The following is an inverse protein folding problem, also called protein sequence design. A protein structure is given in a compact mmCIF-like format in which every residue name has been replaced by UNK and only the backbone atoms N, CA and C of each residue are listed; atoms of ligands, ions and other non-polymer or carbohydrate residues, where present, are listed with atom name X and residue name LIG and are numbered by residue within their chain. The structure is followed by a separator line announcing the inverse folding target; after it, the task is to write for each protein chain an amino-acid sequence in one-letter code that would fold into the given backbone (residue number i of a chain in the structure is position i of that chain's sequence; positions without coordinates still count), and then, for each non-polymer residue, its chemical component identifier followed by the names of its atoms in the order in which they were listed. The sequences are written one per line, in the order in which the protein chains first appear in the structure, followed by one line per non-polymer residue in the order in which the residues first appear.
data_IF_246219299563
#
_entry.id   IF_246219299563
#
_cell.length_a   1.000
_cell.length_b   1.000
_cell.length_c   1.000
_cell.angle_alpha   90.00
_cell.angle_beta   90.00
_cell.angle_gamma   90.00
#
_symmetry.space_group_name_H-M   'P 1'
#
loop_
_entity.id
_entity.type
_entity.pdbx_description
1 polymer ?
#
# COMPACT_ATOMS: atom_id res chain seq x y z
N UNK A 1 -43.60 -57.91 -28.88
CA UNK A 1 -42.79 -57.87 -28.10
C UNK A 1 -41.20 -57.42 -27.95
N UNK A 2 -40.70 -57.14 -29.68
CA UNK A 2 -39.76 -56.44 -30.34
C UNK A 2 -39.21 -55.19 -30.80
N UNK A 3 -40.55 -54.14 -31.12
CA UNK A 3 -40.95 -53.06 -31.32
C UNK A 3 -40.35 -51.74 -30.30
N UNK A 4 -40.94 -52.28 -29.15
CA UNK A 4 -40.67 -51.16 -27.90
C UNK A 4 -39.46 -50.91 -27.56
N UNK A 5 -38.71 -52.38 -27.93
CA UNK A 5 -36.68 -52.51 -27.25
C UNK A 5 -36.07 -51.28 -27.86
N UNK A 6 -36.34 -51.15 -29.35
CA UNK A 6 -36.00 -50.32 -30.55
C UNK A 6 -36.00 -49.04 -30.32
N UNK A 7 -37.22 -48.34 -30.02
CA UNK A 7 -37.72 -47.12 -29.63
C UNK A 7 -36.94 -46.02 -28.24
N UNK A 8 -36.82 -46.86 -27.33
CA UNK A 8 -36.30 -46.92 -25.96
C UNK A 8 -34.75 -46.11 -26.25
N UNK A 9 -34.19 -47.26 -27.19
CA UNK A 9 -32.44 -46.96 -27.07
C UNK A 9 -31.90 -45.45 -27.85
N UNK A 10 -33.03 -45.45 -29.29
CA UNK A 10 -32.61 -44.11 -29.66
C UNK A 10 -33.25 -42.75 -29.09
N UNK A 11 -34.24 -42.84 -27.88
CA UNK A 11 -34.31 -41.87 -26.95
C UNK A 11 -33.37 -41.27 -26.31
N UNK A 12 -32.62 -42.34 -25.91
CA UNK A 12 -31.37 -42.87 -24.44
C UNK A 12 -30.61 -41.75 -25.38
N UNK A 13 -29.77 -42.27 -26.73
CA UNK A 13 -29.02 -42.16 -27.55
C UNK A 13 -28.84 -40.45 -27.80
N UNK A 14 -30.28 -39.76 -27.97
CA UNK A 14 -30.61 -38.49 -28.70
C UNK A 14 -30.25 -37.85 -27.17
N UNK A 15 -30.82 -38.51 -26.15
CA UNK A 15 -30.22 -37.13 -24.89
C UNK A 15 -29.37 -37.55 -24.38
N UNK A 16 -28.15 -38.44 -24.33
CA UNK A 16 -26.61 -38.39 -24.21
C UNK A 16 -26.08 -37.84 -25.05
N UNK A 17 -26.03 -37.19 -26.82
CA UNK A 17 -25.83 -36.52 -27.72
C UNK A 17 -26.00 -34.85 -27.16
N UNK A 18 -27.00 -34.78 -27.07
CA UNK A 18 -27.61 -33.56 -26.61
C UNK A 18 -27.10 -32.84 -24.83
N UNK A 19 -26.99 -33.97 -24.00
CA UNK A 19 -25.76 -33.35 -22.99
C UNK A 19 -24.76 -33.50 -22.74
N UNK A 20 -24.06 -34.10 -23.95
CA UNK A 20 -22.73 -33.73 -24.17
C UNK A 20 -22.29 -32.74 -25.30
N UNK A 21 -23.63 -31.80 -25.88
CA UNK A 21 -23.63 -30.94 -26.97
C UNK A 21 -23.33 -29.48 -25.72
N UNK A 22 -24.48 -29.88 -24.87
CA UNK A 22 -24.16 -28.65 -23.98
C UNK A 22 -23.09 -28.59 -22.77
N UNK A 23 -22.52 -29.35 -22.63
CA UNK A 23 -21.13 -29.25 -22.34
C UNK A 23 -19.85 -28.34 -22.81
N UNK A 24 -20.33 -28.99 -24.02
CA UNK A 24 -18.96 -28.19 -24.97
C UNK A 24 -18.89 -26.71 -25.13
N UNK A 25 -20.48 -26.45 -24.94
CA UNK A 25 -20.79 -24.75 -25.01
C UNK A 25 -21.01 -24.27 -24.16
N UNK A 26 -20.18 -24.51 -22.87
CA UNK A 26 -19.98 -23.23 -21.79
C UNK A 26 -18.92 -22.83 -22.68
N UNK A 27 -19.37 -21.15 -22.70
CA UNK A 27 -18.72 -20.18 -22.30
C UNK A 27 -16.63 -20.29 -21.88
N UNK A 28 -15.71 -20.84 -22.35
CA UNK A 28 -14.82 -20.31 -21.29
C UNK A 28 -14.84 -18.82 -21.03
N UNK A 29 -14.73 -18.61 -19.48
CA UNK A 29 -14.72 -17.64 -19.29
C UNK A 29 -13.83 -17.34 -19.57
N UNK A 30 -12.92 -16.17 -20.37
CA UNK A 30 -11.92 -15.56 -20.48
C UNK A 30 -11.58 -15.00 -19.90
N UNK A 31 -10.08 -15.26 -18.99
CA UNK A 31 -10.15 -15.22 -17.59
C UNK A 31 -9.66 -13.63 -18.30
N UNK A 32 -10.09 -12.64 -17.60
CA UNK A 32 -10.21 -11.03 -17.55
C UNK A 32 -8.44 -10.58 -17.27
N UNK A 33 -7.89 -9.83 -18.15
CA UNK A 33 -6.80 -9.59 -18.05
C UNK A 33 -6.60 -8.73 -16.80
N UNK A 34 -5.35 -9.04 -15.98
CA UNK A 34 -5.02 -8.40 -14.79
C UNK A 34 -5.17 -6.95 -14.31
N UNK A 35 -5.94 -6.63 -13.85
CA UNK A 35 -6.68 -5.04 -13.39
C UNK A 35 -5.12 -4.33 -13.72
N UNK A 36 -4.83 -3.33 -14.31
CA UNK A 36 -4.03 -2.15 -14.15
C UNK A 36 -4.23 -1.52 -12.94
N UNK A 37 -3.17 -1.18 -12.15
CA UNK A 37 -3.06 -0.25 -11.30
C UNK A 37 -4.57 1.15 -11.34
N UNK A 38 -4.80 1.86 -10.61
CA UNK A 38 -5.96 2.83 -11.07
C UNK A 38 -5.86 3.80 -10.04
N UNK A 39 -5.19 4.87 -10.47
CA UNK A 39 -4.48 6.27 -9.08
C UNK A 39 -6.40 6.58 -8.71
N UNK A 40 -7.56 6.36 -9.48
CA UNK A 40 -8.73 6.68 -8.99
C UNK A 40 -9.45 5.76 -8.20
N UNK A 41 -9.32 4.77 -8.33
CA UNK A 41 -9.63 3.60 -7.36
C UNK A 41 -8.76 3.44 -6.14
N UNK A 42 -6.86 3.74 -6.39
CA UNK A 42 -6.52 4.72 -4.99
C UNK A 42 -7.18 5.81 -3.99
N UNK A 43 -7.50 7.05 -5.45
CA UNK A 43 -7.97 8.02 -4.35
C UNK A 43 -9.03 7.74 -3.58
N UNK A 44 -10.09 6.52 -4.11
CA UNK A 44 -11.33 6.17 -3.59
C UNK A 44 -11.22 5.67 -1.93
N UNK A 45 -9.93 5.39 -2.10
CA UNK A 45 -9.08 4.78 -0.40
C UNK A 45 -8.88 5.52 0.10
N UNK A 46 -7.77 6.79 -0.49
CA UNK A 46 -8.15 8.18 0.61
C UNK A 46 -9.20 8.61 1.05
N UNK A 47 -10.10 8.64 0.21
CA UNK A 47 -11.63 9.27 0.87
C UNK A 47 -12.35 8.32 1.59
N UNK A 48 -12.69 7.13 1.33
CA UNK A 48 -12.51 6.01 2.62
C UNK A 48 -11.74 6.15 4.28
N UNK A 49 -10.68 6.50 3.81
CA UNK A 49 -9.99 6.28 5.14
C UNK A 49 -10.26 7.90 6.17
N UNK A 50 -10.18 9.25 5.13
CA UNK A 50 -10.51 10.53 5.46
C UNK A 50 -11.95 10.45 6.38
N UNK A 51 -13.33 9.59 5.12
CA UNK A 51 -14.78 9.21 6.58
C UNK A 51 -14.79 9.08 7.63
N UNK A 52 -13.60 8.47 8.25
CA UNK A 52 -13.38 7.60 9.43
C UNK A 52 -13.06 8.84 10.36
N UNK A 53 -12.79 10.10 9.82
CA UNK A 53 -11.89 11.27 10.68
C UNK A 53 -10.48 11.03 10.97
N UNK A 54 -9.54 12.00 12.20
CA UNK A 54 -8.66 12.13 11.94
C UNK A 54 -7.70 10.83 12.52
N UNK A 55 -7.04 10.02 12.17
CA UNK A 55 -6.78 8.47 12.67
C UNK A 55 -5.74 8.71 13.68
N UNK A 56 -5.61 9.54 14.86
CA UNK A 56 -4.78 9.56 15.80
C UNK A 56 -4.87 8.21 16.44
N UNK A 57 -3.48 7.72 16.45
CA UNK A 57 -3.49 6.63 17.51
C UNK A 57 -4.04 6.30 18.78
N UNK A 58 -4.68 5.22 19.00
CA UNK A 58 -5.56 4.85 19.62
C UNK A 58 -6.57 5.14 20.08
N UNK A 59 -7.29 6.36 18.67
CA UNK A 59 -8.44 6.32 18.71
C UNK A 59 -9.64 5.31 17.76
N UNK A 60 -11.24 5.40 18.53
CA UNK A 60 -12.11 4.62 17.72
C UNK A 60 -11.55 5.38 15.92
N UNK A 61 -11.71 6.01 15.59
CA UNK A 61 -10.94 6.50 14.21
C UNK A 61 -9.95 5.63 13.62
N UNK A 62 -8.66 5.74 14.32
CA UNK A 62 -7.57 4.80 14.15
C UNK A 62 -7.86 3.47 13.91
N UNK A 63 -8.83 3.02 15.47
CA UNK A 63 -9.08 1.70 15.32
C UNK A 63 -9.89 1.16 13.85
N UNK A 64 -10.83 2.00 13.42
CA UNK A 64 -11.42 1.51 12.47
C UNK A 64 -10.97 1.83 10.97
N UNK A 65 -10.00 2.26 10.78
CA UNK A 65 -9.15 2.07 9.94
C UNK A 65 -8.37 1.32 9.62
N UNK A 66 -7.57 0.56 10.97
CA UNK A 66 -6.72 -0.70 10.71
C UNK A 66 -7.68 -1.97 10.47
N UNK A 67 -9.26 -2.07 11.24
CA UNK A 67 -10.16 -2.86 10.73
C UNK A 67 -10.33 -2.98 8.76
N UNK A 68 -10.47 -1.44 8.51
CA UNK A 68 -10.68 -1.51 7.36
C UNK A 68 -9.76 -1.95 6.59
N UNK A 69 -8.47 -1.79 6.66
CA UNK A 69 -7.16 -2.30 6.04
C UNK A 69 -7.20 -3.46 5.93
N UNK A 70 -7.28 -4.45 7.44
CA UNK A 70 -7.24 -5.76 7.36
C UNK A 70 -8.12 -6.16 6.30
N UNK A 71 -9.71 -5.60 6.43
CA UNK A 71 -10.63 -6.37 5.88
C UNK A 71 -10.33 -5.97 4.29
N UNK A 72 -9.68 -4.98 3.41
CA UNK A 72 -9.18 -4.83 1.92
C UNK A 72 -8.28 -5.99 1.87
N UNK A 73 -7.06 -6.34 2.63
CA UNK A 73 -6.12 -6.91 2.08
C UNK A 73 -6.84 -8.31 2.32
N UNK A 74 -7.37 -8.70 3.57
CA UNK A 74 -7.83 -9.87 3.35
C UNK A 74 -8.79 -10.32 2.60
N UNK A 75 -9.89 -9.32 1.83
CA UNK A 75 -10.69 -9.20 0.64
C UNK A 75 -10.35 -9.88 -0.45
N UNK A 76 -8.49 -9.05 -0.86
CA UNK A 76 -8.01 -9.04 -1.78
C UNK A 76 -6.71 -10.98 -1.75
N UNK A 77 -6.99 -11.84 -0.70
CA UNK A 77 -6.82 -12.52 -0.73
C UNK A 77 -4.81 -12.82 0.01
N UNK A 78 -4.62 -11.42 0.98
CA UNK A 78 -3.24 -11.59 1.45
C UNK A 78 -3.59 -12.09 2.58
N UNK A 79 -2.69 -12.46 3.67
CA UNK A 79 -2.72 -13.35 5.21
C UNK A 79 -2.01 -12.65 5.64
N UNK A 80 -3.02 -12.02 6.64
CA UNK A 80 -3.39 -10.76 7.05
C UNK A 80 -3.43 -10.76 8.66
N UNK A 81 -2.95 -10.23 9.59
CA UNK A 81 -1.94 -10.34 11.12
C UNK A 81 -1.96 -8.99 11.40
N UNK A 82 -3.06 -8.38 12.57
CA UNK A 82 -2.37 -7.46 13.75
C UNK A 82 -0.69 -7.72 14.44
N UNK A 83 -0.30 -6.81 14.59
CA UNK A 83 1.09 -6.64 15.55
C UNK A 83 0.86 -5.68 16.13
N UNK A 84 0.20 -6.33 17.82
CA UNK A 84 -0.23 -5.30 18.96
C UNK A 84 0.54 -4.91 19.83
N UNK A 85 1.29 -3.77 20.58
CA UNK A 85 1.42 -3.72 21.80
C UNK A 85 1.42 -2.22 22.64
N UNK A 86 1.47 -2.10 23.58
CA UNK A 86 1.38 -0.64 24.08
C UNK A 86 2.47 0.17 24.27
N UNK A 87 2.38 1.30 23.82
CA UNK A 87 3.46 2.28 24.28
C UNK A 87 2.48 3.51 24.75
N UNK A 88 3.49 4.04 25.79
CA UNK A 88 2.70 5.15 26.63
C UNK A 88 1.33 5.25 27.36
N UNK A 89 1.32 3.93 27.16
CA UNK A 89 -0.38 3.37 27.81
C UNK A 89 -1.55 3.20 26.92
N UNK A 90 -1.02 3.62 25.72
CA UNK A 90 -1.83 3.64 24.14
C UNK A 90 -1.69 2.23 23.18
N UNK A 91 -2.50 1.64 23.22
CA UNK A 91 -2.68 0.42 22.15
C UNK A 91 -2.44 1.19 20.65
N UNK A 92 -1.20 0.29 20.19
CA UNK A 92 -0.72 0.43 19.08
C UNK A 92 -0.80 -0.82 18.43
N UNK A 93 -1.72 -0.66 16.95
CA UNK A 93 -1.77 -1.72 16.45
C UNK A 93 -1.53 -1.64 14.55
N UNK A 94 -0.23 -2.33 15.00
CA UNK A 94 0.24 -2.13 13.23
C UNK A 94 -0.27 -3.65 12.07
N UNK A 95 -0.55 -3.15 10.86
CA UNK A 95 -0.97 -4.49 10.15
C UNK A 95 -0.05 -4.92 8.94
N UNK A 96 0.57 -6.56 9.18
CA UNK A 96 1.17 -6.97 7.95
C UNK A 96 0.10 -7.71 7.21
N UNK A 97 0.23 -7.80 6.14
CA UNK A 97 -0.33 -8.35 4.88
C UNK A 97 0.98 -9.38 4.21
N UNK A 98 0.81 -10.87 3.98
CA UNK A 98 1.37 -11.13 3.24
C UNK A 98 0.85 -12.05 1.79
N UNK A 99 1.74 -12.13 1.16
CA UNK A 99 0.95 -12.44 -0.05
C UNK A 99 2.31 -13.40 -1.10
N UNK A 100 2.10 -13.97 -2.10
CA UNK A 100 3.09 -15.08 -2.22
C UNK A 100 4.49 -15.69 -1.65
N UNK A 101 4.04 -16.42 -0.35
CA UNK A 101 4.92 -16.87 0.25
C UNK A 101 5.70 -17.96 -0.48
N UNK A 102 7.01 -17.81 -0.50
CA UNK A 102 8.23 -18.89 -0.54
C UNK A 102 8.37 -18.47 -1.79
N UNK A 103 7.85 -17.79 -3.11
CA UNK A 103 8.15 -17.19 -4.28
C UNK A 103 9.71 -16.77 -4.62
N UNK A 104 10.40 -16.12 -3.87
CA UNK A 104 11.53 -15.91 -3.41
C UNK A 104 12.07 -15.10 -2.48
N UNK A 105 12.30 -14.11 -2.99
CA UNK A 105 13.38 -13.01 -1.54
C UNK A 105 11.65 -12.24 -1.30
N UNK A 106 12.01 -11.56 0.46
CA UNK A 106 11.28 -10.81 0.81
C UNK A 106 11.13 -9.60 0.44
N UNK A 107 10.52 -9.00 -0.35
CA UNK A 107 10.18 -7.46 -0.32
C UNK A 107 9.14 -6.62 0.92
N UNK A 108 9.39 -5.57 1.78
CA UNK A 108 8.42 -5.07 2.27
C UNK A 108 7.83 -3.77 1.63
N UNK A 109 6.59 -3.37 1.32
CA UNK A 109 6.21 -2.16 1.56
C UNK A 109 5.32 -1.55 2.38
N UNK A 110 5.64 -0.27 2.73
CA UNK A 110 5.05 0.13 4.21
C UNK A 110 4.88 1.22 3.64
N UNK A 111 3.66 2.01 4.94
CA UNK A 111 3.18 3.44 4.99
C UNK A 111 2.37 3.03 5.92
N UNK A 112 2.56 4.12 6.99
CA UNK A 112 1.88 4.68 7.81
C UNK A 112 0.02 5.18 7.69
N UNK A 113 -0.70 4.54 8.93
CA UNK A 113 -1.82 4.57 8.68
C UNK A 113 -2.39 5.92 9.57
N UNK A 114 -1.85 5.93 11.07
CA UNK A 114 -2.05 6.66 11.60
C UNK A 114 -2.30 8.46 11.17
N UNK A 115 -2.64 9.46 11.84
CA UNK A 115 -2.14 10.44 11.65
C UNK A 115 -1.84 11.42 12.83
N UNK A 116 -1.61 12.54 12.36
CA UNK A 116 -0.47 13.76 13.85
C UNK A 116 -1.81 14.37 14.38
N UNK A 117 -1.73 13.89 16.10
CA UNK A 117 -3.08 14.49 17.17
C UNK A 117 -3.21 15.79 17.30
N UNK A 118 -1.58 16.95 16.54
CA UNK A 118 -2.15 17.80 16.95
C UNK A 118 -1.83 18.48 15.32
N UNK A 119 -2.38 19.92 15.33
CA UNK A 119 -1.46 20.23 13.53
C UNK A 119 -0.79 21.35 14.45
N UNK A 120 0.58 20.96 14.71
CA UNK A 120 1.88 21.95 15.35
C UNK A 120 2.56 22.73 15.07
N UNK A 121 1.84 22.42 13.12
CA UNK A 121 2.81 23.42 12.09
C UNK A 121 1.15 24.63 11.60
N UNK A 122 0.15 24.51 12.09
CA UNK A 122 -1.24 25.59 11.76
C UNK A 122 -1.28 26.33 12.81
N UNK A 123 -0.88 27.36 12.61
CA UNK A 123 -0.81 28.56 13.20
C UNK A 123 -2.32 29.30 13.26
N UNK A 124 -3.32 28.65 12.68
CA UNK A 124 -5.05 29.02 13.23
C UNK A 124 -5.35 28.11 14.29
N UNK A 125 -5.17 26.39 13.93
CA UNK A 125 -5.79 25.62 14.67
C UNK A 125 -4.52 24.60 15.26
N UNK A 126 -3.20 24.81 16.10
CA UNK A 126 -2.58 24.25 16.38
C UNK A 126 -3.34 22.72 17.16
N UNK A 127 -3.97 22.97 18.11
CA UNK A 127 -4.58 21.96 18.82
C UNK A 127 -5.67 20.66 18.05
N UNK A 128 -6.20 20.86 16.79
CA UNK A 128 -6.58 20.18 16.62
C UNK A 128 -5.50 19.87 15.36
N UNK A 129 -6.49 17.90 15.63
CA UNK A 129 -5.31 16.57 15.20
C UNK A 129 -5.99 17.19 13.26
N UNK A 130 -4.67 16.44 13.00
CA UNK A 130 -4.62 16.68 11.52
C UNK A 130 -5.38 15.82 10.55
N UNK A 131 -5.60 16.09 9.34
CA UNK A 131 -6.94 15.18 8.89
C UNK A 131 -6.09 14.10 8.29
N UNK A 132 -5.05 14.33 7.87
CA UNK A 132 -4.27 13.31 7.38
C UNK A 132 -4.04 12.13 6.11
N UNK A 133 -4.85 13.31 4.90
CA UNK A 133 -5.48 13.06 3.54
C UNK A 133 -4.05 12.38 2.84
N UNK A 134 -2.98 13.14 2.61
CA UNK A 134 -1.24 13.34 2.08
C UNK A 134 -0.49 12.25 3.33
N UNK A 135 -0.71 12.86 4.49
CA UNK A 135 0.44 11.97 5.43
C UNK A 135 -0.49 11.44 6.34
N UNK A 136 -0.78 9.97 6.27
CA UNK A 136 -0.21 8.92 5.95
C UNK A 136 -1.53 8.35 5.15
N UNK A 137 -2.88 8.93 5.14
CA UNK A 137 -3.70 8.05 3.86
C UNK A 137 -3.56 7.73 2.50
N UNK A 138 -2.79 8.84 2.14
CA UNK A 138 -1.96 8.28 0.62
C UNK A 138 -1.38 7.41 0.26
N UNK A 139 -0.63 6.76 1.32
CA UNK A 139 0.74 5.73 0.52
C UNK A 139 -0.42 4.68 1.29
N UNK A 140 -0.98 4.48 2.05
CA UNK A 140 -1.89 3.43 2.57
C UNK A 140 -2.64 3.00 1.23
N UNK A 141 -3.50 3.96 0.55
CA UNK A 141 -4.19 3.68 -0.45
C UNK A 141 -3.82 3.67 -1.97
N UNK A 142 -2.31 3.95 -2.16
CA UNK A 142 -1.57 3.25 -2.81
C UNK A 142 -0.94 1.82 -2.81
N UNK A 143 -0.96 1.49 -1.48
CA UNK A 143 -0.82 0.10 -1.27
C UNK A 143 -1.74 -1.26 -1.23
N UNK A 144 -2.85 -0.28 -1.38
CA UNK A 144 -4.60 -1.31 -1.04
C UNK A 144 -4.35 -1.17 -2.71
N UNK A 145 -4.74 -0.15 -3.13
CA UNK A 145 -4.77 -0.56 -4.81
C UNK A 145 -3.86 -1.66 -5.73
N UNK A 146 -2.70 -1.46 -5.02
CA UNK A 146 -1.66 -1.76 -5.54
C UNK A 146 -2.14 -3.88 -5.17
N UNK A 147 -2.41 -4.37 -4.18
CA UNK A 147 -2.74 -5.27 -3.29
C UNK A 147 -4.08 -5.92 -4.14
N UNK A 148 -4.64 -5.23 -4.86
CA UNK A 148 -5.88 -5.68 -5.77
C UNK A 148 -5.97 -6.14 -7.04
N UNK A 149 -4.65 -5.34 -7.32
CA UNK A 149 -4.27 -5.34 -8.98
C UNK A 149 -2.92 -6.65 -9.21
N UNK A 150 -2.30 -6.90 -8.18
CA UNK A 150 -0.84 -7.35 -8.51
C UNK A 150 -0.88 -8.45 -8.82
N UNK A 151 -0.24 -8.91 -9.98
CA UNK A 151 -0.34 -10.27 -10.78
C UNK A 151 0.76 -11.05 -10.00
N UNK A 152 0.41 -11.75 -8.96
CA UNK A 152 1.41 -12.68 -8.17
C UNK A 152 2.43 -13.89 -8.71
N UNK A 153 1.60 -14.27 -9.85
CA UNK A 153 2.16 -15.44 -10.73
C UNK A 153 3.08 -14.45 -11.67
N UNK A 154 3.36 -13.46 -11.78
CA UNK A 154 4.43 -12.98 -12.03
C UNK A 154 5.57 -11.92 -11.50
N UNK A 155 4.62 -11.69 -10.44
CA UNK A 155 5.82 -11.38 -9.00
C UNK A 155 6.97 -12.26 -8.46
N UNK A 156 8.12 -12.40 -8.63
CA UNK A 156 9.29 -13.24 -8.16
C UNK A 156 9.55 -13.14 -6.62
N UNK A 157 8.66 -12.57 -6.11
CA UNK A 157 9.02 -12.01 -4.44
C UNK A 157 8.00 -12.64 -3.54
N UNK A 158 8.36 -13.02 -2.41
CA UNK A 158 7.42 -12.84 -1.22
C UNK A 158 6.79 -11.10 -1.16
N UNK A 159 5.93 -10.67 -1.33
CA UNK A 159 5.69 -9.35 -0.84
C UNK A 159 4.42 -9.12 0.49
N UNK A 160 5.16 -8.51 1.41
CA UNK A 160 4.95 -7.96 2.46
C UNK A 160 4.10 -6.66 2.69
N UNK A 161 2.97 -6.61 2.69
CA UNK A 161 2.74 -4.77 2.92
C UNK A 161 2.12 -4.38 4.35
N UNK A 162 3.11 -3.39 5.09
CA UNK A 162 3.13 -3.11 6.18
C UNK A 162 2.75 -1.77 6.44
N UNK A 163 1.71 -1.56 7.34
CA UNK A 163 0.83 -0.76 7.55
C UNK A 163 0.74 -0.05 9.12
N UNK A 164 1.81 1.33 9.53
CA UNK A 164 2.41 1.48 10.04
C UNK A 164 1.08 1.74 11.30
N UNK A 165 1.43 2.08 12.47
CA UNK A 165 0.38 2.93 13.44
C UNK A 165 1.62 3.61 14.10
N UNK A 166 1.40 5.19 14.48
CA UNK A 166 2.15 5.02 15.79
C UNK A 166 3.48 6.45 15.00
N UNK A 167 3.25 6.47 13.84
CA UNK A 167 4.48 7.10 13.35
C UNK A 167 4.46 8.75 13.69
N UNK A 168 3.09 9.14 13.60
CA UNK A 168 3.41 10.69 13.42
C UNK A 168 3.12 11.02 14.70
N UNK A 169 3.72 10.93 15.61
CA UNK A 169 2.99 11.58 17.15
C UNK A 169 4.33 11.94 17.77
N UNK A 170 5.39 12.00 16.90
CA UNK A 170 7.04 12.33 17.18
C UNK A 170 7.26 13.96 17.82
N UNK A 171 7.84 13.94 19.01
CA UNK A 171 7.81 15.15 20.19
C UNK A 171 6.63 16.04 20.44
N UNK A 172 5.55 14.99 20.42
CA UNK A 172 4.08 15.55 21.05
C UNK A 172 4.39 14.76 22.34
N UNK A 173 3.84 15.71 23.56
CA UNK A 173 3.22 14.78 24.66
C UNK A 173 4.68 13.74 25.28
N UNK A 174 6.11 13.58 24.88
CA UNK A 174 6.48 12.49 25.34
C UNK A 174 7.17 11.00 24.36
N UNK A 175 5.96 11.47 22.93
CA UNK A 175 6.06 10.38 22.01
C UNK A 175 7.35 10.41 21.45
N UNK A 176 7.64 8.97 20.68
CA UNK A 176 8.64 8.98 19.54
C UNK A 176 8.26 8.88 17.99
N UNK A 177 9.23 9.31 17.44
CA UNK A 177 8.38 8.79 15.82
C UNK A 177 8.75 7.84 15.79
N UNK A 178 7.93 7.21 14.48
CA UNK A 178 8.04 5.64 14.07
C UNK A 178 8.03 4.37 14.71
N UNK A 179 7.26 4.56 16.12
CA UNK A 179 7.13 4.14 17.16
C UNK A 179 6.55 2.04 16.31
N UNK A 180 5.69 2.18 15.68
CA UNK A 180 5.15 1.20 15.11
C UNK A 180 5.90 0.65 14.13
N UNK A 181 6.61 0.94 13.08
CA UNK A 181 7.80 0.86 11.94
C UNK A 181 9.14 0.31 13.00
N UNK A 182 9.22 0.88 14.26
CA UNK A 182 10.35 0.32 15.09
C UNK A 182 10.52 -0.49 15.97
N UNK A 183 8.92 -1.06 16.16
CA UNK A 183 8.68 -2.44 16.82
C UNK A 183 8.74 -3.57 15.78
N UNK A 184 8.18 -3.34 14.82
CA UNK A 184 8.23 -4.29 13.63
C UNK A 184 9.83 -4.58 13.41
N UNK A 185 10.23 -3.39 12.70
CA UNK A 185 11.83 -3.80 12.51
C UNK A 185 12.69 -4.68 13.45
N UNK A 186 12.58 -4.14 15.07
CA UNK A 186 13.13 -5.43 15.87
C UNK A 186 12.53 -6.75 15.81
N UNK A 187 11.15 -6.84 16.13
CA UNK A 187 10.73 -8.19 15.83
C UNK A 187 10.68 -8.81 14.91
N UNK A 188 11.39 -8.65 13.58
CA UNK A 188 11.40 -9.25 12.89
C UNK A 188 12.51 -10.72 12.99
N UNK A 189 11.53 -12.11 12.45
CA UNK A 189 12.83 -13.19 12.16
C UNK A 189 13.45 -13.51 10.82
N UNK A 190 13.17 -12.71 9.79
CA UNK A 190 14.12 -12.74 8.34
C UNK A 190 14.53 -12.02 8.06
N UNK A 191 15.30 -11.92 7.29
CA UNK A 191 16.22 -10.62 6.70
C UNK A 191 15.63 -10.39 5.36
N UNK A 192 14.46 -9.30 5.22
CA UNK A 192 13.81 -8.63 3.67
C UNK A 192 15.18 -8.67 2.87
N UNK A 193 14.93 -8.54 1.60
CA UNK A 193 15.52 -8.02 0.45
C UNK A 193 15.70 -6.95 0.42
N UNK A 194 14.18 -5.97 0.52
CA UNK A 194 14.38 -4.63 0.64
C UNK A 194 13.04 -4.48 1.44
N UNK A 195 12.62 -2.44 1.80
CA UNK A 195 11.96 -2.22 2.57
C UNK A 195 11.74 -0.77 1.15
N UNK A 196 10.72 -0.43 1.05
CA UNK A 196 10.48 0.52 0.28
C UNK A 196 9.30 1.23 1.01
N UNK A 197 9.06 2.34 2.01
CA UNK A 197 8.40 3.06 2.24
C UNK A 197 7.67 4.28 1.28
N UNK A 198 6.19 4.22 1.76
CA UNK A 198 5.06 5.59 0.99
C UNK A 198 5.19 6.27 2.26
N UNK A 199 5.22 7.63 1.59
CA UNK A 199 4.65 8.58 2.64
C UNK A 199 4.13 9.85 1.77
N UNK A 200 3.64 10.42 2.19
CA UNK A 200 3.28 11.68 1.33
C UNK A 200 3.00 11.69 -0.06
N UNK A 201 2.78 10.70 -0.53
CA UNK A 201 2.83 10.40 -2.09
C UNK A 201 1.55 10.70 -3.00
N UNK A 202 0.60 11.69 -2.42
CA UNK A 202 -0.59 11.79 -2.91
C UNK A 202 -0.77 13.61 -3.37
N UNK A 203 0.65 14.56 -3.23
CA UNK A 203 0.20 15.39 -3.62
C UNK A 203 0.38 15.64 -4.77
N UNK A 204 -0.90 17.06 -5.20
CA UNK A 204 -1.20 17.22 -6.45
C UNK A 204 0.26 17.83 -7.73
N UNK A 205 0.74 18.26 -6.74
CA UNK A 205 2.24 19.28 -7.24
C UNK A 205 3.97 18.11 -7.04
N UNK A 206 3.12 17.39 -6.96
CA UNK A 206 4.31 16.08 -6.73
C UNK A 206 6.09 16.12 -7.28
N UNK A 207 6.65 15.85 -6.52
CA UNK A 207 8.31 15.90 -6.74
C UNK A 207 8.70 14.91 -5.90
N UNK A 208 9.35 13.92 -6.47
CA UNK A 208 10.00 12.91 -5.48
C UNK A 208 11.70 13.06 -5.51
N UNK A 209 12.11 13.33 -4.77
CA UNK A 209 13.66 13.73 -4.48
C UNK A 209 14.33 12.12 -3.52
N UNK A 210 15.73 12.05 -3.98
CA UNK A 210 16.14 10.87 -3.39
C UNK A 210 16.52 11.40 -1.92
N UNK A 211 15.65 11.04 -0.87
CA UNK A 211 16.29 10.77 0.65
C UNK A 211 17.56 10.26 1.12
N UNK A 212 18.35 11.01 1.75
CA UNK A 212 19.79 11.21 2.13
C UNK A 212 20.23 9.80 2.90
N UNK A 213 19.45 9.11 3.63
CA UNK A 213 19.16 8.25 4.70
C UNK A 213 18.60 6.87 3.91
N UNK A 214 17.92 7.09 2.49
CA UNK A 214 17.83 5.76 1.86
C UNK A 214 19.11 4.83 0.85
N UNK A 215 18.64 3.89 0.43
CA UNK A 215 19.84 3.09 0.52
C UNK A 215 19.67 3.66 -1.36
N UNK A 216 20.87 4.29 -1.61
CA UNK A 216 21.00 4.55 -3.03
C UNK A 216 20.99 3.80 -4.19
N UNK A 217 21.34 2.31 -4.27
CA UNK A 217 21.33 1.59 -4.96
C UNK A 217 19.60 1.37 -5.47
N UNK A 218 19.16 1.51 -4.46
CA UNK A 218 17.96 1.24 -5.22
C UNK A 218 16.68 1.68 -4.88
N UNK A 219 17.10 3.42 -4.71
CA UNK A 219 16.51 4.03 -4.84
C UNK A 219 16.99 5.19 -6.56
N UNK A 220 18.11 4.36 -7.07
CA UNK A 220 18.63 4.70 -8.48
C UNK A 220 17.64 3.87 -9.61
N UNK A 221 17.18 2.40 -8.57
CA UNK A 221 16.51 1.40 -9.59
C UNK A 221 15.14 1.73 -10.02
N UNK A 222 14.62 2.05 -8.26
CA UNK A 222 13.15 2.69 -8.61
C UNK A 222 12.92 3.65 -9.31
N UNK A 223 13.57 5.26 -9.34
CA UNK A 223 13.31 6.15 -10.30
C UNK A 223 13.89 6.03 -11.23
N UNK A 224 15.01 5.27 -11.97
CA UNK A 224 15.32 4.80 -13.26
C UNK A 224 14.02 4.44 -14.25
N UNK A 225 13.76 2.77 -12.79
CA UNK A 225 12.12 2.80 -13.52
C UNK A 225 10.81 3.59 -13.89
N UNK A 226 10.64 4.65 -12.94
CA UNK A 226 9.71 5.53 -12.96
C UNK A 226 10.06 6.05 -14.59
N UNK A 227 11.22 6.67 -14.50
CA UNK A 227 11.35 7.36 -15.61
C UNK A 227 10.70 6.18 -16.78
N UNK A 228 11.39 5.06 -17.40
CA UNK A 228 11.15 4.16 -18.09
C UNK A 228 9.22 4.06 -18.47
N UNK A 229 9.04 4.36 -17.36
CA UNK A 229 7.35 4.47 -17.75
C UNK A 229 7.06 5.93 -17.61
N UNK A 230 7.90 6.81 -18.12
CA UNK A 230 7.36 8.53 -18.38
C UNK A 230 7.28 9.49 -17.22
N UNK A 231 7.45 9.13 -15.65
CA UNK A 231 7.27 9.97 -14.88
C UNK A 231 8.89 10.32 -14.40
N UNK A 232 10.00 10.47 -14.86
CA UNK A 232 10.88 11.33 -14.63
C UNK A 232 11.27 12.60 -14.33
N UNK A 233 9.71 13.09 -14.90
CA UNK A 233 9.86 14.81 -14.27
C UNK A 233 8.73 14.98 -12.64
N UNK A 234 8.87 13.32 -12.10
CA UNK A 234 8.48 13.75 -11.03
C UNK A 234 8.95 12.76 -9.74
N UNK A 235 9.97 12.27 -10.55
CA UNK A 235 11.22 11.31 -9.69
C UNK A 235 12.21 11.57 -10.13
N UNK A 236 12.70 13.04 -9.09
CA UNK A 236 14.06 13.76 -9.79
C UNK A 236 15.60 13.03 -9.09
N UNK A 237 15.99 12.55 -9.65
CA UNK A 237 17.45 11.74 -9.69
C UNK A 237 18.65 12.92 -8.98
N UNK A 238 17.91 13.37 -7.39
CA UNK A 238 18.91 14.55 -6.35
C UNK A 238 18.39 13.78 -5.54
N UNK A 239 20.00 14.53 -4.57
CA UNK A 239 19.87 13.64 -3.46
C UNK A 239 18.93 15.10 -2.53
N UNK A 240 18.32 15.24 -1.56
CA UNK A 240 17.66 16.44 -1.03
C UNK A 240 17.45 16.44 0.30
N UNK A 241 16.66 15.49 0.91
CA UNK A 241 16.20 15.53 2.07
C UNK A 241 17.10 14.64 3.07
N UNK A 242 16.61 14.09 4.27
CA UNK A 242 17.27 13.26 5.64
C UNK A 242 16.42 13.16 6.34
N UNK A 243 15.38 12.19 6.14
CA UNK A 243 14.33 12.07 6.46
C UNK A 243 14.53 11.05 7.96
N UNK A 244 13.83 11.40 8.96
CA UNK A 244 13.46 10.45 9.92
C UNK A 244 12.25 9.77 10.05
N UNK A 245 12.20 8.66 9.41
CA UNK A 245 10.99 8.26 8.94
C UNK A 245 10.70 6.81 8.60
N UNK A 246 9.87 5.89 8.81
CA UNK A 246 9.49 4.30 8.95
C UNK A 246 10.54 3.62 8.73
N UNK A 247 11.30 4.09 7.10
CA UNK A 247 12.21 2.94 6.84
C UNK A 247 13.46 3.08 6.99
N UNK A 248 13.47 3.76 8.46
CA UNK A 248 15.25 4.14 8.82
C UNK A 248 15.52 2.76 9.96
N UNK A 249 14.28 2.70 11.33
CA UNK A 249 14.55 1.00 11.78
C UNK A 249 14.96 -0.28 11.16
N UNK A 250 14.49 -0.32 9.69
CA UNK A 250 14.74 -1.37 8.81
C UNK A 250 16.22 -0.90 7.82
N UNK A 251 17.03 0.23 7.98
CA UNK A 251 17.67 0.57 7.63
C UNK A 251 19.41 0.21 8.53
N UNK A 252 19.12 0.79 9.81
CA UNK A 252 19.57 0.37 11.26
C UNK A 252 19.77 -1.10 11.12
N UNK A 253 18.84 -1.96 10.45
CA UNK A 253 19.31 -3.07 10.76
C UNK A 253 20.09 -3.75 9.08
N UNK A 254 20.68 -3.04 8.51
CA UNK A 254 21.16 -3.54 7.33
C UNK A 254 20.40 -4.01 6.04
N UNK A 255 19.06 -4.18 5.86
CA UNK A 255 18.01 -4.09 5.12
C UNK A 255 18.24 -2.94 3.80
N UNK A 256 18.58 -3.29 2.91
CA UNK A 256 18.47 -1.85 2.10
C UNK A 256 16.60 -1.25 1.84
N UNK A 257 16.82 0.25 2.55
CA UNK A 257 15.44 0.54 3.05
C UNK A 257 15.29 1.56 1.82
N UNK A 258 14.12 2.30 1.14
CA UNK A 258 14.14 3.70 0.59
C UNK A 258 12.80 4.24 0.85
N UNK A 259 12.94 5.53 1.36
CA UNK A 259 11.69 6.28 1.21
C UNK A 259 11.34 7.36 0.13
N UNK A 260 10.16 6.42 -0.22
CA UNK A 260 9.65 7.53 -1.69
C UNK A 260 8.56 8.53 -1.14
N UNK A 261 8.92 9.85 -0.75
CA UNK A 261 8.16 11.01 -0.06
C UNK A 261 7.90 12.09 -0.97
N UNK A 262 7.03 13.00 -0.93
CA UNK A 262 6.86 14.19 -1.34
C UNK A 262 7.34 15.27 -0.13
N UNK A 263 8.75 15.34 0.16
CA UNK A 263 8.33 16.42 2.16
C UNK A 263 8.57 17.94 1.11
N UNK A 264 7.74 18.05 0.28
CA UNK A 264 7.57 19.44 -0.03
C UNK A 264 6.10 20.05 -0.66
N UNK A 265 4.83 19.54 0.52
CA UNK A 265 3.72 19.31 0.45
C UNK A 265 3.08 20.62 0.70
N UNK A 266 2.45 21.53 -0.85
CA UNK A 266 1.91 22.84 -1.07
C UNK A 266 3.08 23.51 -0.69
N UNK A 267 2.49 24.60 -1.08
CA UNK A 267 3.81 26.34 -1.22
C UNK A 267 4.26 25.98 -0.02
N UNK A 268 5.38 26.32 -0.13
CA UNK A 268 6.36 26.31 1.34
C UNK A 268 6.01 25.08 2.45
N UNK A 269 5.68 23.53 1.79
CA UNK A 269 5.57 22.73 3.04
C UNK A 269 4.21 23.39 3.96
N UNK A 270 3.24 23.91 3.49
CA UNK A 270 2.33 24.57 3.91
C UNK A 270 0.86 24.00 4.55
N UNK A 271 0.65 22.48 4.20
CA UNK A 271 0.20 21.43 4.22
C UNK A 271 0.43 20.37 5.33
N UNK A 272 1.75 20.41 5.03
CA UNK A 272 2.32 19.13 6.35
C UNK A 272 1.82 19.59 7.58
N UNK A 273 1.39 18.60 8.31
CA UNK A 273 1.11 19.08 9.93
C UNK A 273 0.34 20.10 10.31
N UNK A 274 -0.76 20.68 9.46
CA UNK A 274 -1.70 21.47 9.09
C UNK A 274 -2.49 20.93 9.18
N UNK A 275 -4.15 21.44 9.83
CA UNK A 275 -5.29 21.33 9.43
C UNK A 275 -5.76 21.29 7.96
N UNK A 276 -4.96 21.75 7.26
CA UNK A 276 -5.06 22.07 5.82
C UNK A 276 -4.79 20.72 4.97
N UNK A 277 -4.18 19.49 5.52
CA UNK A 277 -3.86 18.29 4.75
C UNK A 277 -5.07 17.58 4.63
N UNK A 278 -6.09 17.87 3.73
CA UNK A 278 -7.48 17.38 3.19
C UNK A 278 -7.21 16.73 1.58
N UNK A 279 -8.17 15.94 1.44
CA UNK A 279 -8.48 15.35 0.42
C UNK A 279 -8.27 15.94 -1.09
N UNK A 280 -8.66 17.31 -0.73
CA UNK A 280 -8.61 18.41 -2.33
C UNK A 280 -7.18 18.46 -2.62
N UNK A 281 -5.94 18.02 -1.47
CA UNK A 281 -4.36 18.19 -1.89
C UNK A 281 -3.89 16.80 -3.02
N UNK A 282 -4.57 15.75 -2.48
CA UNK A 282 -4.33 14.60 -3.14
C UNK A 282 -4.93 14.50 -4.46
N UNK A 283 -4.49 13.81 -5.35
CA UNK A 283 -4.36 13.52 -6.90
C UNK A 283 -4.38 12.47 -7.07
N UNK A 284 -5.27 11.71 -7.78
CA UNK A 284 -5.57 10.04 -8.09
C UNK A 284 -4.29 9.84 -9.44
N UNK A 285 -3.37 11.49 -10.19
CA UNK A 285 -2.66 10.66 -11.00
C UNK A 285 -1.13 10.48 -9.97
N UNK A 286 -0.39 11.28 -9.35
CA UNK A 286 -0.03 10.91 -8.47
C UNK A 286 -0.09 9.71 -7.56
N UNK A 287 -0.81 9.26 -7.11
CA UNK A 287 -1.38 8.00 -6.44
C UNK A 287 -0.97 7.09 -7.65
N UNK A 288 -1.21 7.08 -8.97
CA UNK A 288 -1.23 6.05 -10.27
C UNK A 288 0.36 6.06 -10.89
N UNK A 289 0.91 6.83 -10.77
CA UNK A 289 2.48 7.36 -11.11
C UNK A 289 3.39 6.38 -10.18
N UNK A 290 2.76 6.45 -8.29
CA UNK A 290 3.79 5.62 -7.37
C UNK A 290 3.40 4.40 -7.77
N UNK A 291 1.99 3.70 -7.21
CA UNK A 291 1.60 2.71 -7.72
C UNK A 291 1.54 1.40 -9.14
N UNK A 292 1.95 2.76 -10.31
CA UNK A 292 2.33 1.88 -11.64
C UNK A 292 4.13 1.22 -11.93
N UNK A 293 4.68 2.48 -10.83
CA UNK A 293 6.29 2.34 -10.71
C UNK A 293 6.32 1.21 -9.94
N UNK A 294 6.06 0.88 -8.15
CA UNK A 294 6.02 -0.47 -7.76
C UNK A 294 5.34 -1.31 -8.22
N UNK A 295 4.63 -1.58 -9.52
CA UNK A 295 3.73 -2.80 -9.56
C UNK A 295 4.90 -3.62 -10.85
N UNK A 296 5.36 -2.28 -11.65
CA UNK A 296 6.73 -3.13 -12.20
C UNK A 296 7.68 -3.08 -11.89
N UNK A 297 7.85 -2.68 -10.51
CA UNK A 297 9.14 -2.95 -9.55
C UNK A 297 9.03 -4.41 -9.28
N UNK A 298 8.12 -4.81 -8.65
CA UNK A 298 7.25 -6.19 -7.75
C UNK A 298 7.39 -7.43 -9.15
N UNK A 299 7.36 -6.95 -10.55
CA UNK A 299 7.42 -8.07 -11.22
C UNK A 299 8.52 -7.68 -11.97
N UNK A 300 9.66 -7.02 -11.67
CA UNK A 300 10.82 -6.87 -12.62
C UNK A 300 11.92 -8.11 -11.39
N UNK A 301 12.25 -9.10 -12.11
CA UNK A 301 13.56 -10.66 -11.58
C UNK A 301 14.79 -9.30 -10.86
N UNK A 302 15.19 -9.77 -9.49
CA UNK A 302 16.15 -9.47 -9.32
C UNK A 302 17.62 -10.11 -10.04
N UNK A 303 18.42 -9.45 -11.08
CA UNK A 303 19.23 -9.97 -11.79
C UNK A 303 20.28 -10.21 -10.32
#
# INVERSE_FOLDING_TARGET
MRIQRRIIGVFLGILIVAAVGLLLLQPHAQAQPPAEFSGEQAYQQVAVQMSFGPRVTGSPANAKAGDYIAAQMTKYGWDTQFQTFTYLQTPVRSIIARANRGAGPIIILGAHYDSRRRADQDKAQPMLPVPGANDGASGVAVLLELARVLDLKKTPYEVWMAFFDAEDNGGLDGWNWIVGSSYMAQHLTVTPQAMILLDMVGDADQQFYWDRNSNAALSSQIWSLAATLGYGNYFIPQARWAMLDDHIPFAQRGIPAVDIIDFNYGPSNSYWHTTADTIDKVSPASLERVGRTLAAFLQTASK
#
